data_IF_064053855784
#
_entry.id   IF_064053855784
#
_cell.length_a   1.000
_cell.length_b   1.000
_cell.length_c   1.000
_cell.angle_alpha   90.00
_cell.angle_beta   90.00
_cell.angle_gamma   90.00
#
_symmetry.space_group_name_H-M   'P 1'
#
loop_
_entity.id
_entity.type
_entity.pdbx_description
1 polymer ?
#
# COMPACT_ATOMS: atom_id res chain seq x y z
N UNK A 1 37.67 -12.65 69.69
CA UNK A 1 36.47 -12.60 70.49
C UNK A 1 35.91 -11.86 70.42
N UNK A 2 34.51 -12.65 71.13
CA UNK A 2 33.48 -12.15 71.33
C UNK A 2 32.79 -11.10 70.55
N UNK A 3 31.33 -11.47 69.94
CA UNK A 3 29.67 -11.45 70.54
C UNK A 3 29.04 -10.39 70.95
N UNK A 4 27.81 -10.66 69.99
CA UNK A 4 26.26 -10.52 70.32
C UNK A 4 26.15 -9.55 70.10
N UNK A 5 25.21 -8.97 70.18
CA UNK A 5 23.61 -9.03 69.73
C UNK A 5 22.55 -7.90 69.23
N UNK A 6 21.54 -8.45 68.10
CA UNK A 6 20.22 -8.01 68.10
C UNK A 6 19.96 -6.38 68.27
N UNK A 7 18.68 -5.84 67.73
CA UNK A 7 17.23 -6.06 67.11
C UNK A 7 16.99 -4.41 66.87
N UNK A 8 16.57 -4.76 65.60
CA UNK A 8 15.35 -3.64 65.45
C UNK A 8 14.33 -3.05 64.31
N UNK A 9 13.88 -4.42 64.41
CA UNK A 9 12.33 -3.84 64.06
C UNK A 9 11.45 -3.62 62.60
N UNK A 10 11.15 -4.30 61.95
CA UNK A 10 9.93 -4.25 61.08
C UNK A 10 9.19 -2.90 60.94
N UNK A 11 9.37 -2.01 59.51
CA UNK A 11 7.94 -1.59 58.92
C UNK A 11 7.51 -2.25 57.77
N UNK A 12 6.97 -3.16 57.73
CA UNK A 12 6.32 -3.59 56.91
C UNK A 12 4.90 -2.73 56.52
N UNK A 13 4.91 -2.26 55.49
CA UNK A 13 4.00 -0.90 54.82
C UNK A 13 2.46 -2.23 54.77
N UNK A 14 1.93 -1.72 55.69
CA UNK A 14 0.29 -2.58 55.57
C UNK A 14 -0.80 -2.16 53.88
N UNK A 15 -0.59 -3.09 53.08
CA UNK A 15 -1.43 -2.55 51.54
C UNK A 15 -3.05 -2.80 52.05
N UNK A 16 -3.89 -2.22 52.05
CA UNK A 16 -5.60 -2.11 52.41
C UNK A 16 -5.84 -2.76 51.38
N UNK A 17 -6.71 -4.40 51.21
CA UNK A 17 -7.48 -5.17 50.76
C UNK A 17 -8.47 -4.36 50.75
N UNK A 18 -8.64 -4.03 48.98
CA UNK A 18 -10.22 -3.28 48.28
C UNK A 18 -11.26 -4.65 48.23
N UNK A 19 -12.01 -4.46 49.19
CA UNK A 19 -13.24 -5.37 48.80
C UNK A 19 -14.07 -5.63 47.27
N UNK A 20 -13.49 -6.14 46.50
CA UNK A 20 -14.37 -6.49 45.28
C UNK A 20 -15.16 -7.21 45.39
N UNK A 21 -16.73 -6.58 44.99
CA UNK A 21 -18.18 -7.37 45.11
C UNK A 21 -18.39 -7.73 43.84
N UNK A 22 -18.34 -9.11 44.05
CA UNK A 22 -18.95 -9.60 42.48
C UNK A 22 -20.10 -10.76 43.50
N UNK A 23 -21.25 -9.66 42.22
CA UNK A 23 -22.54 -10.33 42.53
C UNK A 23 -22.71 -10.80 40.85
N UNK A 24 -23.08 -12.01 41.35
CA UNK A 24 -23.33 -13.44 40.82
C UNK A 24 -24.82 -13.19 40.14
N UNK A 25 -24.91 -13.91 38.85
CA UNK A 25 -26.69 -14.44 38.67
C UNK A 25 -27.49 -13.94 37.33
N UNK A 26 -27.28 -14.42 36.38
CA UNK A 26 -28.30 -15.62 36.21
C UNK A 26 -27.60 -15.47 34.27
N UNK A 27 -27.42 -16.74 33.90
CA UNK A 27 -27.39 -17.11 32.81
C UNK A 27 -28.97 -16.51 31.77
N UNK A 28 -29.13 -16.35 31.01
CA UNK A 28 -30.02 -16.34 30.05
C UNK A 28 -29.33 -17.07 28.76
N UNK A 29 -29.47 -18.12 28.29
CA UNK A 29 -29.49 -19.00 27.12
C UNK A 29 -30.67 -18.49 26.21
N UNK A 30 -30.46 -17.67 25.40
CA UNK A 30 -31.39 -17.45 24.53
C UNK A 30 -31.19 -17.93 22.99
N UNK A 31 -31.29 -19.10 22.61
CA UNK A 31 -30.95 -20.03 21.65
C UNK A 31 -32.02 -19.73 20.32
N UNK A 32 -31.21 -18.70 19.40
CA UNK A 32 -31.51 -18.37 18.17
C UNK A 32 -31.56 -19.38 17.22
N UNK A 33 -32.20 -20.25 17.09
CA UNK A 33 -32.17 -21.08 15.85
C UNK A 33 -31.23 -20.68 14.34
N UNK A 34 -30.65 -21.61 13.73
CA UNK A 34 -30.10 -22.12 12.91
C UNK A 34 -31.06 -22.30 11.73
N UNK A 35 -31.03 -20.91 10.79
CA UNK A 35 -31.99 -21.12 9.96
C UNK A 35 -31.21 -20.71 8.39
N UNK A 36 -30.80 -22.25 7.77
CA UNK A 36 -30.27 -22.18 6.38
C UNK A 36 -31.25 -21.89 5.27
N UNK A 37 -31.37 -21.09 4.63
CA UNK A 37 -31.66 -20.56 3.81
C UNK A 37 -31.00 -21.04 2.72
N UNK A 38 -31.14 -22.02 2.50
CA UNK A 38 -30.01 -22.54 0.46
C UNK A 38 -31.40 -22.29 -0.28
N UNK A 39 -31.30 -20.97 -0.95
CA UNK A 39 -31.83 -20.78 -2.30
C UNK A 39 -31.30 -20.91 -3.19
N UNK A 40 -31.34 -22.26 -3.49
CA UNK A 40 -30.65 -22.42 -5.33
C UNK A 40 -31.15 -21.13 -6.29
N UNK A 41 -30.75 -20.26 -6.69
CA UNK A 41 -30.52 -19.07 -7.40
C UNK A 41 -30.11 -19.80 -8.75
N UNK A 42 -30.80 -19.97 -9.54
CA UNK A 42 -30.63 -20.30 -11.04
C UNK A 42 -29.47 -19.98 -11.68
N UNK A 43 -28.47 -20.81 -12.42
CA UNK A 43 -27.55 -20.97 -13.28
C UNK A 43 -28.07 -20.10 -14.75
N UNK A 44 -28.11 -18.84 -14.72
CA UNK A 44 -28.40 -18.59 -15.92
C UNK A 44 -27.20 -18.27 -16.96
N UNK A 45 -27.20 -19.29 -17.90
CA UNK A 45 -26.24 -19.64 -19.22
C UNK A 45 -25.88 -17.99 -19.91
N UNK A 46 -24.81 -17.70 -20.27
CA UNK A 46 -24.81 -17.35 -21.88
C UNK A 46 -24.57 -15.51 -21.66
N UNK A 47 -22.89 -15.00 -21.96
CA UNK A 47 -22.33 -15.01 -23.15
C UNK A 47 -21.07 -14.75 -22.69
N UNK A 48 -20.11 -15.25 -23.80
CA UNK A 48 -18.65 -14.74 -23.52
C UNK A 48 -18.30 -13.29 -23.92
N UNK A 49 -18.41 -12.66 -22.81
CA UNK A 49 -17.73 -11.32 -22.94
C UNK A 49 -16.51 -11.41 -23.98
N UNK A 50 -16.89 -10.60 -24.75
CA UNK A 50 -15.00 -10.36 -25.77
C UNK A 50 -14.51 -9.40 -25.11
N UNK A 51 -13.01 -10.03 -24.49
CA UNK A 51 -11.88 -9.26 -23.83
C UNK A 51 -11.66 -7.52 -24.97
N UNK A 52 -12.83 -6.60 -24.38
CA UNK A 52 -12.60 -5.19 -24.93
C UNK A 52 -11.85 -5.14 -23.94
N UNK A 53 -10.09 -5.52 -24.65
CA UNK A 53 -9.39 -4.43 -23.98
C UNK A 53 -9.12 -3.30 -23.88
N UNK A 54 -9.29 -2.40 -22.63
CA UNK A 54 -9.71 -0.95 -22.72
C UNK A 54 -7.84 -0.96 -23.01
N UNK A 55 -7.88 -0.62 -24.26
CA UNK A 55 -6.68 0.73 -24.27
C UNK A 55 -6.78 1.68 -23.44
N UNK A 56 -6.24 1.48 -22.71
CA UNK A 56 -6.19 3.33 -21.86
C UNK A 56 -6.15 4.11 -22.94
N UNK A 57 -6.80 4.95 -22.47
CA UNK A 57 -6.74 6.25 -23.78
C UNK A 57 -5.47 6.88 -23.38
N UNK A 58 -4.71 6.68 -24.65
CA UNK A 58 -3.52 7.85 -24.33
C UNK A 58 -3.80 9.22 -24.36
N UNK A 59 -3.23 9.68 -22.87
CA UNK A 59 -2.87 11.03 -22.78
C UNK A 59 -2.33 11.96 -24.10
N UNK A 60 -2.04 12.99 -23.57
CA UNK A 60 -1.42 13.94 -24.83
C UNK A 60 0.28 13.57 -24.61
N UNK A 61 0.21 12.92 -25.75
CA UNK A 61 1.53 13.38 -26.79
C UNK A 61 3.13 13.48 -26.40
N UNK A 62 3.48 12.67 -25.19
CA UNK A 62 5.05 12.68 -24.70
C UNK A 62 5.14 11.57 -25.94
N UNK A 63 6.32 11.62 -26.52
CA UNK A 63 7.21 10.77 -27.42
C UNK A 63 7.87 9.41 -26.54
N UNK A 64 7.26 8.31 -27.53
CA UNK A 64 7.31 7.04 -26.76
C UNK A 64 8.54 7.28 -26.02
N UNK A 65 9.21 6.91 -24.55
CA UNK A 65 10.63 6.67 -23.89
C UNK A 65 10.80 5.93 -24.45
N UNK A 66 11.97 5.39 -25.44
CA UNK A 66 12.55 3.77 -25.27
C UNK A 66 13.09 3.26 -24.25
N UNK A 67 12.47 2.21 -23.33
CA UNK A 67 12.93 1.78 -22.07
C UNK A 67 14.05 0.63 -22.56
N UNK A 68 15.30 0.60 -22.21
CA UNK A 68 16.46 -0.03 -22.71
C UNK A 68 15.89 -1.36 -21.67
N UNK A 69 16.98 -2.67 -22.04
CA UNK A 69 16.68 -3.70 -21.59
C UNK A 69 17.16 -3.67 -20.32
N UNK A 70 16.11 -4.72 -19.54
CA UNK A 70 16.40 -4.66 -17.75
C UNK A 70 17.59 -4.88 -17.27
N UNK A 71 18.14 -4.34 -16.25
CA UNK A 71 19.50 -4.38 -15.82
C UNK A 71 19.67 -5.43 -14.87
N UNK A 72 20.82 -6.14 -14.84
CA UNK A 72 20.64 -7.90 -14.27
C UNK A 72 20.88 -7.37 -13.03
N UNK A 73 20.66 -6.38 -12.09
CA UNK A 73 20.57 -6.17 -10.57
C UNK A 73 18.83 -6.47 -10.51
N UNK A 74 17.90 -6.39 -11.28
CA UNK A 74 16.27 -6.63 -11.37
C UNK A 74 16.39 -8.46 -11.35
N UNK A 75 17.39 -8.84 -11.96
CA UNK A 75 16.99 -10.51 -11.97
C UNK A 75 17.26 -10.84 -10.83
N UNK A 76 18.03 -10.12 -9.90
CA UNK A 76 18.09 -10.55 -7.89
C UNK A 76 17.03 -10.15 -7.20
N UNK A 77 16.04 -9.41 -7.48
CA UNK A 77 14.82 -8.93 -6.91
C UNK A 77 14.00 -10.08 -6.70
N UNK A 78 13.50 -10.30 -5.51
CA UNK A 78 12.11 -11.19 -5.06
C UNK A 78 11.46 -10.83 -6.70
N UNK A 79 10.21 -11.73 -7.19
CA UNK A 79 9.44 -12.21 -8.46
C UNK A 79 8.25 -11.09 -8.63
N UNK A 80 8.32 -10.91 -7.04
CA UNK A 80 6.72 -10.05 -6.66
C UNK A 80 7.18 -8.29 -6.69
N UNK A 81 8.43 -8.54 -6.46
CA UNK A 81 8.95 -6.86 -6.50
C UNK A 81 9.09 -6.91 -8.31
N UNK A 82 9.43 -7.80 -8.97
CA UNK A 82 10.16 -7.91 -10.32
C UNK A 82 8.58 -7.11 -11.63
N UNK A 83 8.15 -8.40 -11.00
CA UNK A 83 6.47 -7.92 -11.66
C UNK A 83 5.80 -6.68 -11.69
N UNK A 84 6.27 -5.83 -10.16
CA UNK A 84 5.85 -4.38 -10.19
C UNK A 84 6.28 -3.75 -10.65
N UNK A 85 7.73 -4.03 -10.49
CA UNK A 85 8.65 -2.94 -11.33
C UNK A 85 8.33 -2.97 -13.00
N UNK A 86 8.32 -4.26 -13.64
CA UNK A 86 8.19 -4.27 -15.00
C UNK A 86 6.75 -4.16 -15.50
N UNK A 87 5.84 -4.12 -14.33
CA UNK A 87 4.13 -3.30 -14.87
C UNK A 87 4.71 -1.65 -14.88
N UNK A 88 5.46 -1.15 -13.57
CA UNK A 88 5.29 0.37 -13.67
C UNK A 88 6.27 1.03 -14.63
N UNK A 89 7.06 -0.12 -15.23
CA UNK A 89 8.29 0.53 -16.46
C UNK A 89 7.10 0.41 -18.17
N UNK A 90 5.84 -0.56 -17.81
CA UNK A 90 5.67 -0.61 -18.90
C UNK A 90 4.09 0.35 -19.41
N UNK A 91 3.75 0.86 -17.44
CA UNK A 91 2.69 1.33 -17.53
C UNK A 91 2.39 2.94 -16.97
N UNK A 92 4.06 3.34 -17.80
CA UNK A 92 4.05 5.14 -17.42
C UNK A 92 3.62 5.62 -17.56
N UNK A 93 3.08 5.74 -18.46
CA UNK A 93 1.72 7.00 -19.13
C UNK A 93 0.42 6.57 -17.87
N UNK A 94 0.01 5.64 -17.27
CA UNK A 94 -1.00 5.55 -16.01
C UNK A 94 0.14 6.46 -15.28
N UNK A 95 1.08 5.91 -14.46
CA UNK A 95 1.83 6.50 -13.14
C UNK A 95 2.49 7.98 -13.25
N UNK A 96 2.34 8.17 -14.46
CA UNK A 96 2.94 9.68 -14.54
C UNK A 96 1.47 10.63 -13.74
N UNK A 97 0.76 10.46 -13.67
CA UNK A 97 -0.46 10.94 -12.47
C UNK A 97 -0.47 10.04 -11.72
N UNK A 98 0.11 8.99 -11.49
CA UNK A 98 -0.20 9.17 -9.71
C UNK A 98 1.02 9.52 -8.94
N UNK A 99 0.52 9.59 -7.60
CA UNK A 99 1.86 10.96 -7.21
C UNK A 99 2.33 9.23 -6.47
N UNK A 100 3.89 10.02 -5.76
CA UNK A 100 4.33 9.05 -4.67
C UNK A 100 4.59 9.88 -3.32
N UNK A 101 4.25 8.91 -2.18
CA UNK A 101 4.77 9.55 -0.94
C UNK A 101 5.66 9.69 0.18
N UNK A 102 7.23 8.76 -0.92
CA UNK A 102 7.94 8.27 -0.41
C UNK A 102 9.28 8.77 0.39
N UNK A 103 9.13 10.39 -0.10
CA UNK A 103 9.77 11.69 -0.01
C UNK A 103 10.73 11.70 -0.85
N UNK A 104 10.90 11.51 -1.83
CA UNK A 104 11.97 11.18 -3.19
C UNK A 104 11.25 12.74 -4.09
N UNK A 105 10.07 13.25 -3.78
CA UNK A 105 9.34 14.00 -4.21
C UNK A 105 10.25 15.96 -4.64
N UNK A 106 11.42 15.87 -3.79
CA UNK A 106 11.99 17.24 -3.89
C UNK A 106 13.28 17.06 -4.56
N UNK A 107 14.05 18.24 -4.43
CA UNK A 107 15.52 17.72 -5.12
C UNK A 107 16.61 17.51 -4.08
N UNK A 108 16.44 17.41 -2.68
CA UNK A 108 17.36 16.92 -2.02
C UNK A 108 16.94 15.41 -1.77
N UNK A 109 15.98 14.59 -2.11
CA UNK A 109 16.28 13.31 -2.07
C UNK A 109 15.93 12.56 -3.10
N UNK A 110 16.25 13.16 -4.14
CA UNK A 110 16.15 12.09 -5.61
C UNK A 110 15.69 12.56 -7.15
N UNK A 111 14.62 13.71 -6.39
CA UNK A 111 13.70 14.73 -7.43
C UNK A 111 12.94 13.41 -8.48
N UNK A 112 11.75 12.85 -7.98
CA UNK A 112 10.80 12.09 -8.88
C UNK A 112 9.38 13.15 -8.85
N UNK A 113 8.83 13.02 -10.06
CA UNK A 113 7.59 14.02 -10.23
C UNK A 113 6.79 12.75 -9.93
N UNK A 114 6.50 11.81 -10.53
CA UNK A 114 5.79 10.67 -10.41
C UNK A 114 5.75 9.23 -9.77
N UNK A 115 5.48 8.33 -9.51
CA UNK A 115 5.85 7.29 -9.12
C UNK A 115 5.90 6.81 -10.41
N UNK A 116 5.69 7.24 -11.84
CA UNK A 116 6.61 6.47 -12.99
C UNK A 116 8.07 6.61 -12.54
N UNK A 117 8.08 8.00 -12.61
CA UNK A 117 9.54 7.94 -12.39
C UNK A 117 10.24 7.54 -11.28
N UNK A 118 10.19 7.07 -10.35
CA UNK A 118 10.47 6.10 -8.98
C UNK A 118 11.29 5.05 -9.80
N UNK A 119 10.66 4.48 -10.83
CA UNK A 119 11.51 3.06 -11.35
C UNK A 119 12.26 3.86 -12.39
N UNK A 120 12.56 4.98 -12.51
CA UNK A 120 13.44 5.41 -13.93
C UNK A 120 13.03 6.73 -14.55
N UNK A 121 14.07 7.01 -14.90
CA UNK A 121 13.75 8.55 -15.85
C UNK A 121 15.14 8.66 -17.06
N UNK A 122 14.36 9.39 -18.23
CA UNK A 122 15.35 10.19 -18.92
C UNK A 122 16.26 11.03 -18.38
N UNK A 123 17.80 10.69 -18.62
CA UNK A 123 19.05 11.71 -17.95
C UNK A 123 19.82 11.76 -19.47
N UNK A 124 20.02 12.53 -19.82
CA UNK A 124 20.90 12.84 -20.81
C UNK A 124 20.69 12.73 -22.16
N UNK A 125 19.27 11.93 -22.41
CA UNK A 125 18.39 11.67 -23.48
C UNK A 125 18.84 9.76 -23.44
N UNK A 126 18.96 9.39 -22.16
CA UNK A 126 18.83 8.27 -22.22
C UNK A 126 17.58 7.99 -21.32
N UNK A 127 16.83 6.63 -21.42
CA UNK A 127 16.18 6.58 -19.85
C UNK A 127 17.25 5.69 -18.97
N UNK A 128 17.27 5.64 -17.60
CA UNK A 128 18.30 4.96 -16.46
C UNK A 128 16.86 4.73 -15.61
N UNK A 129 16.82 3.17 -15.40
CA UNK A 129 16.36 2.23 -14.41
C UNK A 129 16.50 3.10 -12.74
N UNK A 130 15.95 2.53 -12.68
CA UNK A 130 15.96 3.37 -10.75
C UNK A 130 16.16 2.34 -9.52
N UNK A 131 17.55 1.39 -9.18
CA UNK A 131 16.98 0.71 -8.13
C UNK A 131 16.54 0.66 -7.15
N UNK A 132 16.40 1.68 -6.39
CA UNK A 132 16.22 2.38 -5.05
C UNK A 132 14.48 1.94 -5.50
N UNK A 133 13.41 2.09 -6.28
CA UNK A 133 12.27 1.37 -6.00
C UNK A 133 11.82 0.27 -6.30
N UNK A 134 12.90 -0.95 -6.56
CA UNK A 134 12.81 -2.29 -6.32
C UNK A 134 13.19 -2.58 -4.77
N UNK A 135 13.33 -1.37 -3.86
CA UNK A 135 13.56 -1.77 -2.37
C UNK A 135 12.69 -0.83 -1.45
N UNK A 136 11.94 0.73 -1.96
CA UNK A 136 10.99 1.43 -2.06
C UNK A 136 9.35 0.32 -1.58
N UNK A 137 9.22 0.29 -0.35
CA UNK A 137 7.79 -0.16 0.27
C UNK A 137 6.54 0.89 -0.37
N UNK A 138 6.89 1.84 -0.61
CA UNK A 138 5.99 2.98 -0.76
C UNK A 138 5.42 3.02 -2.23
N UNK A 139 6.44 2.92 -3.02
CA UNK A 139 6.87 3.11 -4.53
C UNK A 139 5.82 1.60 -5.00
N UNK A 140 6.53 0.45 -4.26
CA UNK A 140 6.13 -0.64 -4.92
C UNK A 140 3.85 -0.81 -4.08
N UNK A 141 4.18 -0.51 -3.13
CA UNK A 141 2.41 -0.44 -2.51
C UNK A 141 1.50 0.37 -3.42
N UNK A 142 2.03 2.04 -3.54
CA UNK A 142 1.01 2.89 -4.21
C UNK A 142 0.96 2.25 -6.05
N UNK A 143 2.05 1.03 -6.47
CA UNK A 143 2.02 0.63 -7.93
C UNK A 143 0.69 -0.58 -7.65
N UNK A 144 1.30 -1.27 -6.33
CA UNK A 144 0.18 -2.34 -6.37
C UNK A 144 -1.49 -1.82 -6.41
N UNK A 145 -1.23 -1.12 -5.32
CA UNK A 145 -2.95 -0.35 -5.36
C UNK A 145 -3.23 -0.08 -6.65
N UNK A 146 -2.81 0.88 -7.45
CA UNK A 146 -3.37 1.09 -8.61
C UNK A 146 -3.45 -0.06 -9.47
N UNK A 147 -2.76 -1.12 -10.35
CA UNK A 147 -2.61 -2.14 -10.53
C UNK A 147 -4.50 -3.11 -10.05
N UNK A 148 -4.26 -3.04 -8.70
CA UNK A 148 -5.50 -3.70 -7.98
C UNK A 148 -6.93 -2.95 -9.18
N UNK A 149 -7.13 -1.49 -8.37
CA UNK A 149 -8.05 -0.92 -8.73
C UNK A 149 -8.31 -0.37 -10.05
N UNK A 150 -7.18 -0.35 -11.27
CA UNK A 150 -7.63 -0.40 -12.71
C UNK A 150 -8.48 -2.18 -12.91
N UNK A 151 -7.81 -3.17 -11.90
CA UNK A 151 -8.34 -4.61 -12.55
C UNK A 151 -9.86 -4.26 -11.43
N UNK A 152 -10.19 -3.60 -10.77
CA UNK A 152 -11.37 -3.09 -10.04
C UNK A 152 -12.41 -2.09 -11.45
N UNK A 153 -11.70 -1.93 -12.20
CA UNK A 153 -12.47 -0.77 -13.40
C UNK A 153 -12.64 0.12 -12.80
N UNK A 154 -11.59 1.03 -11.91
CA UNK A 154 -11.72 2.08 -11.19
C UNK A 154 -10.93 3.20 -11.95
N UNK A 155 -11.96 4.37 -12.58
CA UNK A 155 -11.08 5.46 -13.05
C UNK A 155 -9.99 5.90 -12.92
N UNK A 156 -8.54 6.55 -13.27
CA UNK A 156 -7.51 6.96 -12.96
C UNK A 156 -7.75 8.41 -11.78
N UNK A 157 -8.74 8.96 -11.94
CA UNK A 157 -9.26 9.96 -11.10
C UNK A 157 -9.23 9.52 -9.50
N UNK A 158 -10.33 8.34 -9.28
CA UNK A 158 -10.72 7.48 -8.38
C UNK A 158 -9.44 7.02 -7.64
N UNK A 159 -8.38 6.01 -8.37
CA UNK A 159 -7.66 5.51 -8.25
C UNK A 159 -6.49 6.57 -7.91
N UNK A 160 -5.68 8.12 -7.79
CA UNK A 160 -5.59 8.64 -7.55
C UNK A 160 -6.38 9.27 -6.01
N UNK A 161 -6.77 9.46 -6.46
CA UNK A 161 -7.79 10.19 -5.42
C UNK A 161 -7.82 8.96 -3.82
N UNK A 162 -7.68 7.63 -3.81
CA UNK A 162 -7.83 6.79 -3.25
C UNK A 162 -6.10 6.53 -2.60
N UNK A 163 -4.85 6.53 -3.19
CA UNK A 163 -3.84 7.22 -3.24
C UNK A 163 -3.36 8.69 -1.90
N UNK A 164 -4.20 9.48 -2.63
CA UNK A 164 -3.81 10.73 -2.09
C UNK A 164 -4.47 11.18 -0.52
N UNK A 165 -5.71 10.22 -0.44
CA UNK A 165 -6.83 9.97 0.91
C UNK A 165 -5.69 9.08 1.74
N UNK A 166 -5.30 8.26 1.49
CA UNK A 166 -4.54 6.91 1.92
C UNK A 166 -3.04 7.16 2.76
N UNK A 167 -2.62 8.22 2.12
CA UNK A 167 -1.30 8.88 2.13
C UNK A 167 -1.25 10.46 3.03
N UNK A 168 -2.91 10.44 3.15
CA UNK A 168 -3.29 11.99 3.60
C UNK A 168 -2.19 11.97 5.26
N UNK A 169 -1.87 12.83 5.81
CA UNK A 169 -1.52 13.15 6.90
C UNK A 169 -0.42 12.48 7.50
N UNK A 170 0.50 11.51 6.64
CA UNK A 170 1.95 11.41 6.90
C UNK A 170 2.80 12.84 6.58
N UNK A 171 3.04 14.00 6.86
CA UNK A 171 3.69 14.71 6.67
C UNK A 171 4.66 14.65 5.59
N UNK A 172 4.47 13.73 4.71
CA UNK A 172 5.33 14.06 3.14
C UNK A 172 4.61 14.40 2.12
N UNK A 173 5.03 15.19 1.56
CA UNK A 173 4.24 16.20 0.44
C UNK A 173 4.25 14.99 -0.83
N UNK A 174 3.51 15.25 -1.43
CA UNK A 174 3.05 14.13 -2.97
C UNK A 174 4.09 14.51 -4.18
N UNK A 175 4.66 13.63 -4.50
CA UNK A 175 5.36 14.41 -6.05
C UNK A 175 4.22 15.20 -7.08
N UNK A 176 4.84 16.05 -7.90
CA UNK A 176 4.25 17.28 -8.40
C UNK A 176 3.33 16.17 -9.66
N UNK A 177 2.31 15.48 -9.32
CA UNK A 177 1.89 15.03 -10.72
C UNK A 177 0.65 15.73 -11.29
N UNK A 178 0.49 16.18 -12.84
CA UNK A 178 -0.69 16.45 -13.57
C UNK A 178 -1.89 15.46 -12.92
N UNK A 179 -3.17 16.46 -12.97
CA UNK A 179 -4.31 15.64 -12.87
C UNK A 179 -4.24 14.58 -14.05
N UNK A 180 -5.66 13.63 -13.71
CA UNK A 180 -5.52 12.59 -14.78
C UNK A 180 -6.15 13.44 -15.95
N UNK A 181 -6.50 12.82 -16.95
CA UNK A 181 -7.75 13.29 -18.07
C UNK A 181 -8.99 12.96 -17.23
N UNK A 182 -9.86 13.91 -18.02
CA UNK A 182 -11.09 13.55 -17.76
C UNK A 182 -11.80 12.04 -18.45
#
# INVERSE_FOLDING_TARGET
>A
MRSRTRDGRNRAGRLRPGTARIAGGLAAAALIALGAAVARGRVGGGNPGTPTGAAGAAGPGRAAVSVPPEPAWLAQVPDSIRVLYRWALANRDTLQYIPCYCGCGDRQHGYHKSNADCYGQVRGGRFVHDPHAAGCGVCLNITAQTIRMQAEGRSLAEIRRAIDEQYAGGGVPPTPTPLPPA
#
